data_IF_595379285947
#
_entry.id   IF_595379285947
#
_cell.length_a   1.000
_cell.length_b   1.000
_cell.length_c   1.000
_cell.angle_alpha   90.00
_cell.angle_beta   90.00
_cell.angle_gamma   90.00
#
_symmetry.space_group_name_H-M   'P 1'
#
loop_
_entity.id
_entity.type
_entity.pdbx_description
1 polymer ?
#
# COMPACT_ATOMS: atom_id res chain seq x y z
N UNK A 1 12.16 14.74 1.43
CA UNK A 1 12.41 13.15 1.95
C UNK A 1 12.38 11.70 0.80
N UNK A 2 12.53 10.60 0.77
CA UNK A 2 12.15 9.43 -0.29
C UNK A 2 11.83 8.40 1.08
N UNK A 3 10.88 7.39 0.29
CA UNK A 3 10.41 6.21 1.06
C UNK A 3 10.43 5.33 -0.29
N UNK A 4 11.25 4.68 -0.07
CA UNK A 4 11.70 3.52 -1.22
C UNK A 4 10.34 2.45 -0.78
N UNK A 5 9.72 2.00 0.02
CA UNK A 5 8.90 0.98 -0.03
C UNK A 5 7.54 1.58 -0.58
N UNK A 6 6.87 2.99 -0.87
CA UNK A 6 5.87 3.22 -1.69
C UNK A 6 6.50 4.10 -3.20
N UNK A 7 7.83 4.04 -3.48
CA UNK A 7 8.14 4.75 -5.01
C UNK A 7 7.64 6.26 -4.75
N UNK A 8 7.63 6.80 -3.68
CA UNK A 8 7.72 7.92 -3.39
C UNK A 8 8.40 8.94 -2.77
N UNK A 9 8.64 10.13 -3.22
CA UNK A 9 9.48 11.40 -2.79
C UNK A 9 9.19 12.47 -2.77
N UNK A 10 8.85 13.15 -1.35
CA UNK A 10 8.90 14.62 -1.04
C UNK A 10 9.80 15.55 -1.59
N UNK A 11 9.96 16.73 -2.47
CA UNK A 11 10.58 17.42 -2.23
C UNK A 11 9.94 19.13 -1.84
N UNK A 12 10.99 19.83 -1.66
CA UNK A 12 10.66 20.72 -1.42
C UNK A 12 11.66 21.61 -2.49
N UNK A 13 10.54 22.83 -3.06
CA UNK A 13 11.22 23.74 -4.01
C UNK A 13 11.18 25.50 -3.18
N UNK A 14 11.57 25.95 -3.71
CA UNK A 14 11.79 27.34 -3.59
C UNK A 14 11.20 28.42 -4.69
N UNK A 15 9.84 28.18 -4.98
CA UNK A 15 9.22 28.60 -5.84
C UNK A 15 8.25 29.51 -5.09
N UNK A 16 7.76 30.99 -6.28
CA UNK A 16 6.42 31.88 -5.84
C UNK A 16 5.24 31.37 -7.42
N UNK A 17 4.22 31.81 -6.11
CA UNK A 17 3.24 31.78 -7.70
C UNK A 17 2.77 30.07 -7.76
N UNK A 18 3.11 29.15 -7.17
CA UNK A 18 2.18 28.12 -7.68
C UNK A 18 1.04 28.08 -7.50
N UNK A 19 0.67 26.80 -8.43
CA UNK A 19 -1.13 26.67 -8.27
C UNK A 19 -1.20 25.09 -8.20
N UNK A 20 -1.50 25.14 -6.59
CA UNK A 20 -1.30 23.36 -5.98
C UNK A 20 -2.63 22.87 -6.67
N UNK A 21 -3.02 21.22 -7.15
CA UNK A 21 -3.66 20.59 -7.49
C UNK A 21 -4.57 20.35 -6.17
N UNK A 22 -6.27 20.28 -5.91
CA UNK A 22 -7.04 20.21 -5.02
C UNK A 22 -6.80 18.48 -4.63
N UNK A 23 -6.59 17.97 -3.69
CA UNK A 23 -6.17 16.71 -3.30
C UNK A 23 -7.83 16.11 -3.24
N UNK A 24 -7.86 15.40 -4.05
CA UNK A 24 -9.00 14.02 -3.55
C UNK A 24 -9.10 12.95 -2.88
N UNK A 25 -10.07 12.19 -2.48
CA UNK A 25 -9.81 11.22 -1.96
C UNK A 25 -10.05 9.70 -2.86
N UNK A 26 -9.11 9.05 -3.23
CA UNK A 26 -9.03 7.86 -3.55
C UNK A 26 -9.82 6.79 -3.10
N UNK A 27 -9.89 6.57 -1.94
CA UNK A 27 -11.38 5.87 -1.31
C UNK A 27 -12.43 6.13 -1.98
N UNK A 28 -13.24 7.07 -1.88
CA UNK A 28 -14.48 7.65 -2.78
C UNK A 28 -14.42 7.10 -4.24
N UNK A 29 -13.26 6.75 -4.82
CA UNK A 29 -12.79 6.47 -6.94
C UNK A 29 -14.09 5.16 -6.18
N UNK A 30 -15.03 5.02 -7.65
CA UNK A 30 -15.40 3.50 -7.71
C UNK A 30 -14.77 3.12 -9.32
N UNK A 31 -14.61 1.80 -9.36
CA UNK A 31 -14.58 1.06 -10.28
C UNK A 31 -15.28 1.51 -11.28
N UNK A 32 -15.11 1.96 -12.71
CA UNK A 32 -15.93 2.64 -13.85
C UNK A 32 -15.34 3.97 -14.20
N UNK A 33 -14.90 4.75 -12.58
CA UNK A 33 -15.06 5.93 -13.17
C UNK A 33 -13.91 6.41 -13.90
N UNK A 34 -14.27 7.91 -14.54
CA UNK A 34 -13.31 8.03 -15.68
C UNK A 34 -12.18 8.99 -14.59
N UNK A 35 -10.93 8.76 -15.26
CA UNK A 35 -9.28 9.02 -14.62
C UNK A 35 -8.56 9.92 -15.94
N UNK A 36 -7.99 10.94 -15.46
CA UNK A 36 -6.70 11.46 -16.49
C UNK A 36 -5.67 10.95 -16.48
N UNK A 37 -4.97 10.52 -16.71
CA UNK A 37 -3.03 10.89 -15.81
C UNK A 37 -2.03 11.32 -16.87
N UNK A 38 -1.48 12.62 -16.20
CA UNK A 38 -1.05 13.37 -16.51
C UNK A 38 0.30 13.65 -16.08
N UNK A 39 1.43 13.72 -17.12
CA UNK A 39 2.70 13.47 -17.20
C UNK A 39 3.49 14.04 -18.39
N UNK A 40 4.79 13.79 -18.63
CA UNK A 40 5.82 14.27 -19.88
C UNK A 40 6.65 13.33 -19.98
N UNK A 41 5.60 12.34 -20.56
CA UNK A 41 6.27 11.21 -21.35
C UNK A 41 7.08 11.43 -22.33
N UNK A 42 8.38 10.76 -22.56
CA UNK A 42 9.68 11.18 -23.93
C UNK A 42 10.15 12.41 -24.05
N UNK A 43 9.61 13.59 -22.86
CA UNK A 43 10.36 14.88 -23.42
C UNK A 43 8.89 15.57 -24.15
N UNK A 44 7.86 15.18 -24.09
CA UNK A 44 6.52 16.02 -24.88
C UNK A 44 5.87 16.51 -23.51
N UNK A 45 5.87 18.02 -24.00
CA UNK A 45 5.09 18.81 -22.48
C UNK A 45 3.95 18.54 -22.26
N UNK A 46 3.48 17.86 -21.13
CA UNK A 46 2.18 18.16 -20.81
C UNK A 46 1.40 17.23 -21.00
N UNK A 47 1.70 15.74 -21.58
CA UNK A 47 0.54 14.74 -22.06
C UNK A 47 -0.60 14.14 -20.83
N UNK A 48 -1.46 14.08 -21.41
CA UNK A 48 -2.74 13.61 -20.77
C UNK A 48 -3.17 12.37 -21.84
N UNK A 49 -3.25 11.32 -21.03
CA UNK A 49 -4.17 10.23 -21.53
C UNK A 49 -5.52 9.82 -20.54
N UNK A 50 -6.68 9.22 -20.81
CA UNK A 50 -7.96 8.82 -20.51
C UNK A 50 -8.30 8.29 -20.33
N UNK A 51 -8.76 7.46 -19.68
CA UNK A 51 -9.54 5.64 -19.21
C UNK A 51 -10.52 5.62 -18.26
N UNK A 52 -10.09 5.10 -16.88
CA UNK A 52 -11.77 4.26 -16.66
C UNK A 52 -10.39 3.99 -15.13
N UNK A 53 -11.20 3.98 -13.63
CA UNK A 53 -10.84 3.24 -12.73
C UNK A 53 -10.83 1.65 -13.20
N UNK A 54 -9.97 0.50 -13.23
CA UNK A 54 -10.07 -0.60 -13.61
C UNK A 54 -10.00 -1.54 -12.32
N UNK A 55 -9.53 -1.27 -11.54
CA UNK A 55 -9.61 -1.91 -10.34
C UNK A 55 -8.92 -1.52 -8.87
N UNK A 56 -9.35 -1.40 -7.67
CA UNK A 56 -8.71 -1.03 -6.60
C UNK A 56 -8.00 -1.61 -5.82
N UNK A 57 -7.44 -1.42 -4.70
CA UNK A 57 -6.35 -2.55 -3.75
C UNK A 57 -5.89 -3.57 -4.62
N UNK A 58 -4.90 -3.08 -5.71
CA UNK A 58 -4.37 -4.22 -6.53
C UNK A 58 -2.78 -4.55 -6.18
N UNK A 59 -2.19 -5.70 -5.73
CA UNK A 59 -1.66 -6.52 -5.79
C UNK A 59 -0.83 -6.88 -6.15
N UNK A 60 0.43 -6.26 -7.00
CA UNK A 60 1.24 -6.94 -7.81
C UNK A 60 2.63 -7.57 -7.27
N UNK A 61 2.60 -8.51 -6.96
CA UNK A 61 3.37 -9.42 -6.38
C UNK A 61 4.91 -9.36 -6.58
N UNK A 62 5.64 -9.36 -6.25
CA UNK A 62 6.62 -8.83 -6.48
C UNK A 62 7.91 -7.88 -6.24
N UNK A 63 7.65 -6.81 -6.39
CA UNK A 63 8.79 -5.29 -6.66
C UNK A 63 9.03 -4.93 -5.35
N UNK A 64 7.66 -4.28 -4.53
CA UNK A 64 7.23 -3.29 -3.45
C UNK A 64 7.11 -3.45 -2.27
N UNK A 65 7.09 -3.24 -1.04
CA UNK A 65 6.42 -3.90 0.15
C UNK A 65 5.39 -3.39 0.84
N UNK A 66 4.92 -2.38 -0.40
CA UNK A 66 3.18 -1.84 -0.40
C UNK A 66 2.41 -1.86 -1.47
N UNK A 67 1.45 -2.41 -1.38
CA UNK A 67 0.73 -3.13 -2.78
C UNK A 67 -0.91 -2.86 -2.61
N UNK A 68 -0.96 -1.57 -2.65
CA UNK A 68 -2.15 -1.23 -2.69
C UNK A 68 -2.48 0.24 -3.88
N UNK A 69 -2.54 -0.72 -5.42
CA UNK A 69 -2.44 0.34 -6.25
C UNK A 69 -3.90 0.73 -6.93
N UNK A 70 -4.16 1.68 -7.32
CA UNK A 70 -5.50 1.89 -8.28
C UNK A 70 -4.63 1.50 -9.54
N UNK A 71 -5.66 0.77 -10.29
CA UNK A 71 -5.36 -0.60 -11.74
C UNK A 71 -6.40 0.91 -12.76
N UNK A 72 -5.89 1.47 -13.79
CA UNK A 72 -6.42 2.08 -14.68
C UNK A 72 -5.62 1.47 -16.42
N UNK A 73 -6.79 1.79 -17.02
CA UNK A 73 -6.26 1.72 -18.53
C UNK A 73 -6.12 3.12 -19.21
N UNK A 74 -6.32 3.76 -18.74
CA UNK A 74 -5.34 5.17 -18.90
C UNK A 74 -3.82 5.19 -19.13
N UNK A 75 -3.29 5.15 -20.31
CA UNK A 75 -2.09 4.67 -21.09
C UNK A 75 -0.79 5.20 -19.94
N UNK A 76 -0.42 4.47 -19.45
CA UNK A 76 1.10 4.76 -18.80
C UNK A 76 2.21 4.58 -19.41
N UNK A 77 3.10 5.67 -19.34
CA UNK A 77 4.35 5.62 -20.21
C UNK A 77 5.95 5.76 -19.43
N UNK A 78 6.59 5.07 -19.93
CA UNK A 78 7.74 6.07 -19.32
C UNK A 78 7.79 7.64 -19.66
N UNK A 79 7.60 8.02 -18.42
CA UNK A 79 7.62 9.86 -18.54
C UNK A 79 6.67 10.20 -17.74
N UNK A 80 5.43 9.82 -17.62
CA UNK A 80 4.35 10.14 -16.80
C UNK A 80 4.08 9.38 -15.42
N UNK A 81 5.23 8.72 -14.97
CA UNK A 81 5.08 8.01 -13.52
C UNK A 81 5.72 9.41 -13.16
N UNK A 82 5.66 9.21 -11.58
CA UNK A 82 5.39 10.27 -10.57
C UNK A 82 4.16 11.64 -10.86
N UNK A 83 3.57 11.45 -12.74
CA UNK A 83 2.80 12.37 -12.50
C UNK A 83 1.48 12.03 -11.89
N UNK A 84 0.49 13.04 -12.05
CA UNK A 84 -0.59 13.09 -11.22
C UNK A 84 -1.79 12.10 -12.43
N UNK A 85 -2.31 11.18 -11.72
CA UNK A 85 -3.76 10.80 -11.60
C UNK A 85 -4.58 11.58 -10.91
N UNK A 86 -5.84 12.25 -11.63
CA UNK A 86 -7.19 12.72 -11.57
C UNK A 86 -8.11 12.45 -11.93
N UNK A 87 -9.52 13.17 -11.11
CA UNK A 87 -10.78 12.78 -11.82
C UNK A 87 -11.03 13.47 -12.57
N UNK A 88 -12.82 13.42 -12.85
CA UNK A 88 -13.30 14.16 -13.73
C UNK A 88 -13.47 15.23 -13.38
N UNK A 89 -13.05 15.94 -11.95
CA UNK A 89 -13.34 16.89 -11.31
C UNK A 89 -11.94 18.03 -11.52
N UNK A 90 -10.97 17.14 -11.44
CA UNK A 90 -9.28 17.74 -11.86
C UNK A 90 -8.63 17.66 -10.43
N UNK A 91 -9.71 16.67 -9.49
CA UNK A 91 -8.76 16.89 -8.01
C UNK A 91 -7.85 15.08 -8.51
N UNK A 92 -6.89 15.42 -7.71
CA UNK A 92 -5.76 14.35 -7.72
C UNK A 92 -6.17 13.06 -6.77
N UNK A 93 -6.30 12.18 -7.13
CA UNK A 93 -6.62 10.26 -6.61
C UNK A 93 -5.51 9.66 -6.64
N UNK A 94 -4.59 9.84 -7.18
CA UNK A 94 -3.42 9.32 -6.99
C UNK A 94 -2.05 9.63 -7.90
N UNK A 95 -1.01 9.16 -7.51
CA UNK A 95 0.16 9.33 -8.33
C UNK A 95 0.79 7.73 -9.30
N UNK A 96 0.77 8.64 -10.71
CA UNK A 96 1.12 7.49 -11.39
C UNK A 96 2.38 6.96 -11.28
N UNK A 97 2.67 5.49 -11.29
CA UNK A 97 3.69 4.78 -10.88
C UNK A 97 4.43 4.28 -11.89
N UNK A 98 3.61 2.85 -12.68
CA UNK A 98 4.28 1.91 -13.34
C UNK A 98 3.23 1.51 -14.30
N UNK A 99 3.50 0.82 -15.38
CA UNK A 99 2.78 -0.21 -16.09
C UNK A 99 3.06 -1.27 -15.87
N UNK A 100 2.06 -2.59 -16.09
CA UNK A 100 2.46 -3.83 -16.11
C UNK A 100 2.32 -4.45 -17.36
N UNK A 101 4.10 -4.59 -17.75
CA UNK A 101 3.94 -4.63 -19.38
C UNK A 101 4.93 -6.43 -19.36
N UNK A 102 4.83 -7.15 -20.22
CA UNK A 102 5.74 -8.23 -20.32
C UNK A 102 6.69 -8.04 -21.66
N UNK A 103 6.69 -6.86 -22.45
CA UNK A 103 7.31 -6.20 -23.20
C UNK A 103 7.74 -4.93 -23.28
N UNK A 104 7.41 -4.47 -22.17
CA UNK A 104 7.63 -3.26 -21.69
C UNK A 104 7.11 -1.97 -22.72
N UNK A 105 6.12 -2.30 -23.08
CA UNK A 105 4.97 -1.47 -23.95
C UNK A 105 3.57 -1.56 -23.33
N UNK A 106 2.98 -0.76 -23.55
CA UNK A 106 1.82 -0.19 -22.59
C UNK A 106 0.59 -1.50 -23.15
N UNK A 107 -0.17 -2.11 -22.21
CA UNK A 107 -0.66 -3.19 -22.67
C UNK A 107 -2.39 -3.16 -21.83
N UNK A 108 -2.64 -1.85 -21.47
CA UNK A 108 -4.00 -1.50 -20.70
C UNK A 108 -3.71 -1.74 -19.40
N UNK A 109 -2.76 -2.23 -18.66
CA UNK A 109 -2.58 -1.60 -17.36
C UNK A 109 -2.03 -1.21 -16.76
N UNK A 110 -2.16 -0.05 -16.20
CA UNK A 110 -1.67 1.22 -15.81
C UNK A 110 -2.09 1.13 -14.48
N UNK A 111 -1.34 1.99 -13.16
CA UNK A 111 -1.23 1.37 -12.08
C UNK A 111 -0.32 2.69 -11.26
N UNK A 112 -1.26 3.68 -10.19
CA UNK A 112 -1.39 4.67 -9.76
C UNK A 112 -1.25 4.31 -7.74
N UNK A 113 -0.26 4.92 -7.32
CA UNK A 113 -0.41 5.10 -5.98
C UNK A 113 -1.43 6.33 -5.36
N UNK A 114 -2.44 5.29 -4.31
CA UNK A 114 -3.68 5.99 -3.65
C UNK A 114 -3.26 7.43 -3.22
N UNK A 115 -4.23 8.53 -3.25
CA UNK A 115 -3.90 9.43 -2.45
C UNK A 115 -4.20 8.96 -1.13
N UNK A 116 -4.71 8.31 -0.58
CA UNK A 116 -4.52 7.83 0.94
C UNK A 116 -3.43 7.54 1.56
N UNK A 117 -2.29 6.71 0.59
CA UNK A 117 -1.30 6.19 1.14
C UNK A 117 -0.34 7.61 0.99
N UNK A 118 -0.08 8.39 -0.26
CA UNK A 118 0.47 9.89 -0.41
C UNK A 118 0.43 10.20 0.49
N UNK A 119 -0.56 11.04 1.01
CA UNK A 119 -1.30 11.62 2.23
C UNK A 119 -0.57 11.29 3.18
N UNK A 120 -0.25 10.03 3.78
CA UNK A 120 0.31 9.51 5.02
C UNK A 120 1.48 9.70 4.76
N UNK A 121 2.59 9.35 3.80
CA UNK A 121 3.99 9.02 3.23
C UNK A 121 4.51 10.79 3.56
N UNK A 122 3.51 11.69 3.10
CA UNK A 122 3.79 13.50 2.95
C UNK A 122 3.70 13.74 4.51
N UNK A 123 3.00 13.34 5.24
CA UNK A 123 2.72 13.38 6.51
C UNK A 123 3.72 12.85 7.53
N UNK A 124 3.72 12.10 7.50
CA UNK A 124 5.32 11.32 8.29
C UNK A 124 6.84 11.89 7.50
N UNK A 125 6.55 12.09 6.56
CA UNK A 125 7.96 12.67 6.19
C UNK A 125 8.32 14.06 6.49
N UNK A 126 7.10 14.59 6.66
CA UNK A 126 7.13 16.30 6.94
C UNK A 126 7.16 16.30 8.65
N UNK A 127 6.74 15.25 9.52
CA UNK A 127 6.88 15.50 10.94
C UNK A 127 8.07 14.26 11.93
N UNK A 128 8.28 13.16 10.83
CA UNK A 128 8.79 12.17 11.50
C UNK A 128 10.33 12.35 10.22
N UNK A 129 10.72 12.61 9.05
CA UNK A 129 11.49 12.99 8.19
C UNK A 129 11.58 10.79 8.14
N UNK A 130 11.15 10.16 8.52
CA UNK A 130 10.44 8.92 8.13
C UNK A 130 9.48 8.59 7.88
N UNK A 131 8.75 7.73 7.06
CA UNK A 131 7.58 6.90 7.01
C UNK A 131 7.46 6.06 8.46
N UNK A 132 6.39 6.23 9.20
CA UNK A 132 5.70 5.31 10.31
C UNK A 132 5.02 4.34 10.05
N UNK A 133 5.44 3.20 9.94
CA UNK A 133 4.98 1.88 9.21
C UNK A 133 4.20 0.92 10.77
N UNK A 134 2.97 0.73 10.70
CA UNK A 134 2.46 -0.41 11.96
C UNK A 134 2.58 -1.44 11.10
N UNK A 135 2.77 -2.57 12.18
CA UNK A 135 2.80 -4.19 11.68
C UNK A 135 1.73 -4.89 12.33
N UNK A 136 0.76 -5.36 11.69
CA UNK A 136 0.43 -6.56 12.63
C UNK A 136 0.81 -7.54 12.90
N UNK A 137 2.06 -7.99 11.83
CA UNK A 137 2.68 -9.02 12.28
C UNK A 137 2.15 -10.18 12.32
N UNK A 138 1.93 -10.70 10.73
CA UNK A 138 1.45 -11.58 9.68
C UNK A 138 1.67 -12.02 8.76
N UNK A 139 1.68 -12.87 8.38
CA UNK A 139 2.65 -13.05 6.52
C UNK A 139 1.07 -14.37 5.97
N UNK A 140 0.54 -14.21 4.63
CA UNK A 140 -0.49 -14.55 4.31
C UNK A 140 -0.74 -14.35 3.05
N UNK A 141 -2.30 -14.77 2.57
CA UNK A 141 -2.51 -14.55 1.23
C UNK A 141 -4.19 -14.24 1.14
N UNK A 142 -3.93 -14.13 -0.58
CA UNK A 142 -6.11 -13.89 -0.05
C UNK A 142 -6.45 -15.22 -0.28
N UNK A 143 -7.93 -15.21 0.95
CA UNK A 143 -8.76 -16.12 0.70
C UNK A 143 -8.91 -16.96 -0.60
N UNK A 144 -9.44 -16.42 -2.07
CA UNK A 144 -9.11 -16.83 -3.27
C UNK A 144 -8.54 -17.41 -3.47
N UNK A 145 -7.00 -16.62 -3.47
CA UNK A 145 -5.57 -17.64 -3.88
C UNK A 145 -5.09 -18.82 -3.35
N UNK A 146 -5.69 -18.59 -1.87
CA UNK A 146 -5.48 -19.84 -1.14
C UNK A 146 -6.22 -20.96 -1.30
N UNK A 147 -7.75 -20.73 -1.98
CA UNK A 147 -8.78 -21.53 -2.10
C UNK A 147 -7.86 -22.39 -3.31
N UNK A 148 -8.00 -21.73 -4.51
CA UNK A 148 -7.26 -22.14 -5.78
C UNK A 148 -6.08 -22.95 -5.55
N UNK A 149 -4.95 -22.47 -4.82
CA UNK A 149 -3.69 -23.15 -4.31
C UNK A 149 -3.70 -24.18 -3.50
N UNK A 150 -5.38 -24.44 -2.65
CA UNK A 150 -5.16 -25.95 -2.53
C UNK A 150 -6.36 -27.09 -3.64
N UNK A 151 -7.00 -26.13 -4.28
CA UNK A 151 -7.62 -27.23 -5.27
C UNK A 151 -6.55 -27.69 -6.54
N UNK A 152 -5.81 -26.66 -6.43
CA UNK A 152 -4.55 -27.54 -7.84
C UNK A 152 -3.89 -28.17 -7.17
N UNK A 153 -3.91 -28.76 -5.72
CA UNK A 153 -3.42 -29.80 -4.56
C UNK A 153 -4.44 -31.09 -4.53
N UNK A 154 -5.51 -30.93 -5.42
CA UNK A 154 -6.29 -31.76 -4.93
C UNK A 154 -7.42 -31.91 -3.98
N UNK A 155 -7.37 -30.50 -3.30
CA UNK A 155 -8.03 -30.63 -1.64
C UNK A 155 -9.09 -29.71 -1.77
N UNK A 156 -9.99 -29.86 -0.88
CA UNK A 156 -10.97 -29.22 -0.79
C UNK A 156 -10.51 -27.88 0.05
N UNK A 157 -10.86 -26.39 0.23
CA UNK A 157 -10.81 -25.52 1.57
C UNK A 157 -11.98 -24.81 1.44
N UNK A 158 -12.88 -24.87 2.98
CA UNK A 158 -13.70 -24.58 3.08
C UNK A 158 -13.97 -23.22 4.50
N UNK A 159 -13.10 -22.14 4.74
CA UNK A 159 -12.72 -21.07 5.44
C UNK A 159 -14.06 -20.52 5.75
N UNK A 160 -14.98 -20.74 5.48
CA UNK A 160 -16.41 -20.06 5.55
C UNK A 160 -16.63 -18.98 5.04
N UNK A 161 -15.83 -17.94 4.73
CA UNK A 161 -15.95 -16.69 3.32
C UNK A 161 -15.21 -17.19 2.36
N UNK A 162 -15.52 -16.57 1.50
CA UNK A 162 -15.10 -16.23 0.09
C UNK A 162 -13.64 -15.05 0.30
N UNK A 163 -13.76 -13.89 0.46
CA UNK A 163 -12.84 -13.18 0.90
C UNK A 163 -12.49 -12.96 2.20
N UNK A 164 -11.10 -12.47 1.86
CA UNK A 164 -10.36 -12.01 3.63
C UNK A 164 -9.01 -12.16 3.23
N UNK A 165 -8.24 -11.69 3.67
CA UNK A 165 -6.63 -12.22 4.48
C UNK A 165 -6.85 -12.90 5.35
N UNK A 166 -6.57 -14.48 4.51
CA UNK A 166 -5.62 -15.91 4.87
C UNK A 166 -3.99 -15.72 5.65
N UNK A 167 -4.23 -15.80 7.37
CA UNK A 167 -3.01 -15.83 7.65
C UNK A 167 -2.01 -17.22 7.89
N UNK A 168 -0.74 -17.39 6.98
CA UNK A 168 0.00 -18.44 7.06
C UNK A 168 0.92 -18.64 8.06
N UNK A 169 1.34 -17.54 8.29
CA UNK A 169 2.34 -17.11 9.75
C UNK A 169 2.01 -15.98 10.46
N UNK A 170 2.18 -16.21 11.59
CA UNK A 170 2.04 -14.92 12.63
C UNK A 170 3.58 -15.31 13.10
N UNK A 171 3.81 -13.71 13.12
CA UNK A 171 5.47 -13.25 13.99
C UNK A 171 5.14 -13.51 15.13
N UNK A 172 6.77 -14.09 15.72
CA UNK A 172 6.68 -14.02 16.72
C UNK A 172 7.12 -12.89 17.47
N UNK A 173 6.37 -12.46 19.06
CA UNK A 173 6.48 -11.26 19.40
C UNK A 173 5.72 -10.12 18.80
N UNK A 174 5.12 -10.76 17.87
CA UNK A 174 4.36 -9.60 16.72
C UNK A 174 2.59 -9.00 17.54
N UNK A 175 2.19 -7.79 17.43
CA UNK A 175 0.43 -7.66 18.19
C UNK A 175 -0.02 -8.51 17.15
N UNK A 176 -0.40 -9.38 16.64
CA UNK A 176 -0.74 -10.62 15.99
C UNK A 176 -1.45 -11.55 17.05
N UNK A 177 0.23 -12.44 17.52
CA UNK A 177 0.68 -12.99 18.17
C UNK A 177 0.17 -12.78 19.67
N UNK A 178 0.36 -11.63 20.31
CA UNK A 178 -0.21 -10.88 21.77
C UNK A 178 -1.46 -11.25 21.91
N UNK A 179 -2.32 -10.79 20.49
CA UNK A 179 -3.46 -11.07 20.63
C UNK A 179 -4.56 -12.02 20.42
N UNK A 180 -3.38 -13.33 20.27
CA UNK A 180 -3.99 -14.65 20.34
C UNK A 180 -4.43 -14.77 18.82
N UNK A 181 -4.68 -14.13 17.62
CA UNK A 181 -4.47 -14.89 16.67
C UNK A 181 -3.43 -15.68 15.50
N UNK A 182 -3.57 -16.29 14.90
CA UNK A 182 -3.43 -17.84 14.35
C UNK A 182 -3.37 -18.12 13.13
N UNK A 183 -2.55 -18.90 12.92
CA UNK A 183 -2.28 -19.66 11.20
C UNK A 183 -3.59 -20.11 11.27
N UNK A 184 -4.11 -19.87 10.00
CA UNK A 184 -5.38 -20.25 9.66
C UNK A 184 -6.90 -19.70 9.91
N UNK A 185 -6.48 -18.44 10.88
CA UNK A 185 -7.82 -17.50 10.73
C UNK A 185 -7.57 -16.62 9.25
N UNK A 186 -8.95 -15.90 9.16
CA UNK A 186 -8.92 -15.36 8.65
C UNK A 186 -9.45 -13.82 8.28
N UNK A 187 -8.68 -12.66 8.37
CA UNK A 187 -8.89 -11.25 8.66
C UNK A 187 -10.13 -10.80 7.46
N UNK A 188 -11.36 -10.04 8.20
CA UNK A 188 -12.11 -9.95 7.50
C UNK A 188 -12.50 -8.39 7.28
N UNK A 189 -12.17 -7.99 8.59
CA UNK A 189 -12.75 -6.47 8.82
C UNK A 189 -11.32 -5.73 10.22
N UNK A 190 -11.19 -4.68 9.70
CA UNK A 190 -10.05 -3.55 10.82
C UNK A 190 -10.57 -2.59 10.57
N UNK A 191 -11.18 -2.14 12.16
CA UNK A 191 -12.22 -1.22 12.60
C UNK A 191 -13.35 -0.65 11.63
N UNK A 192 -14.01 -1.55 11.53
CA UNK A 192 -14.92 -1.58 10.51
C UNK A 192 -15.26 -1.70 9.00
N UNK A 193 -13.90 -0.89 8.54
CA UNK A 193 -13.75 -1.52 7.09
C UNK A 193 -13.44 -2.57 6.90
N UNK A 194 -13.66 -3.33 5.44
CA UNK A 194 -13.67 -4.79 4.81
C UNK A 194 -12.47 -4.81 4.39
N UNK A 195 -12.11 -6.11 4.76
CA UNK A 195 -10.66 -6.90 4.05
C UNK A 195 -11.27 -7.75 3.30
N UNK A 196 -11.25 -7.23 1.85
CA UNK A 196 -11.91 -8.37 0.76
C UNK A 196 -10.34 -9.01 0.26
N UNK A 197 -9.31 -8.63 0.73
CA UNK A 197 -7.89 -9.28 0.11
C UNK A 197 -6.49 -8.30 0.77
N UNK A 198 -5.44 -8.51 -0.01
CA UNK A 198 -4.14 -7.99 0.93
C UNK A 198 -4.30 -6.48 0.60
N UNK A 199 -4.61 -6.23 -0.80
CA UNK A 199 -4.68 -4.71 -0.87
C UNK A 199 -5.90 -4.03 -0.24
N UNK A 200 -6.56 -4.32 0.02
CA UNK A 200 -7.40 -3.67 1.07
C UNK A 200 -6.74 -3.70 2.81
N UNK A 201 -6.31 -4.47 3.17
CA UNK A 201 -5.08 -4.41 4.24
C UNK A 201 -4.29 -3.36 4.29
N UNK A 202 -3.09 -3.67 3.21
CA UNK A 202 -2.18 -2.34 3.17
C UNK A 202 -3.13 -1.55 3.42
N UNK A 203 -4.20 -0.93 2.26
CA UNK A 203 -4.70 0.62 2.58
C UNK A 203 -5.24 1.20 4.00
N UNK A 204 -5.95 0.09 4.72
CA UNK A 204 -6.26 0.45 5.85
C UNK A 204 -4.92 0.81 7.10
N UNK A 205 -4.11 -0.53 6.64
CA UNK A 205 -2.52 -0.36 7.66
C UNK A 205 -1.85 1.13 6.95
N UNK A 206 -1.94 1.31 6.35
CA UNK A 206 -1.12 2.91 5.66
C UNK A 206 -2.01 3.85 6.42
N UNK A 207 -3.15 3.71 7.00
CA UNK A 207 -3.53 5.31 7.62
C UNK A 207 -2.68 5.01 8.89
N UNK A 208 -2.27 3.92 9.77
CA UNK A 208 -2.18 3.67 11.28
C UNK A 208 -0.80 4.11 11.31
N UNK A 209 -0.24 3.59 12.70
CA UNK A 209 1.16 4.87 13.36
C UNK A 209 1.40 3.30 14.13
N UNK A 210 2.69 3.24 14.62
CA UNK A 210 2.80 2.30 15.78
C UNK A 210 2.86 2.72 17.08
N UNK A 211 2.12 2.26 17.75
CA UNK A 211 1.28 2.20 18.97
C UNK A 211 -0.19 2.15 18.79
N UNK A 212 -0.47 2.61 17.58
CA UNK A 212 -2.07 2.70 17.49
C UNK A 212 -2.89 1.40 18.13
N UNK A 213 -4.31 1.66 18.29
CA UNK A 213 -5.12 0.20 18.65
C UNK A 213 -6.13 0.23 17.93
N UNK A 214 -6.04 -1.27 17.37
CA UNK A 214 -6.97 -1.52 16.13
C UNK A 214 -8.06 -2.74 16.41
N UNK A 215 -9.31 -2.22 16.21
CA UNK A 215 -9.79 -3.84 16.10
C UNK A 215 -9.80 -4.84 15.05
N UNK A 216 -10.16 -5.87 14.98
CA UNK A 216 -9.57 -6.88 13.80
C UNK A 216 -11.06 -8.03 14.09
N UNK A 217 -11.58 -8.16 13.14
CA UNK A 217 -12.59 -9.12 12.94
C UNK A 217 -12.07 -10.11 12.37
N UNK A 218 -11.94 -11.13 12.49
CA UNK A 218 -11.40 -12.54 11.67
C UNK A 218 -12.47 -13.83 11.90
N UNK A 219 -12.00 -14.53 11.21
CA UNK A 219 -12.88 -16.26 10.91
C UNK A 219 -11.91 -16.91 11.45
N UNK A 220 -12.59 -18.04 12.58
CA UNK A 220 -11.32 -19.13 13.21
C UNK A 220 -12.61 -20.24 13.00
N UNK A 221 -12.15 -20.97 12.19
CA UNK A 221 -12.90 -22.57 11.88
C UNK A 221 -14.50 -22.31 11.74
N UNK A 222 -14.62 -21.49 10.74
CA UNK A 222 -16.10 -21.00 10.74
C UNK A 222 -16.77 -20.01 11.51
N UNK A 223 -16.16 -19.57 12.51
CA UNK A 223 -16.78 -18.75 13.42
C UNK A 223 -16.05 -17.24 13.31
N UNK A 224 -16.89 -16.34 14.05
CA UNK A 224 -16.57 -14.85 13.67
C UNK A 224 -15.91 -14.53 15.29
N UNK A 225 -14.80 -13.85 15.09
CA UNK A 225 -14.32 -13.39 16.54
C UNK A 225 -13.69 -12.02 15.74
N UNK A 226 -13.69 -11.33 17.14
CA UNK A 226 -12.69 -9.92 17.38
C UNK A 226 -11.24 -10.18 18.53
N UNK A 227 -10.30 -9.25 18.08
CA UNK A 227 -9.19 -9.16 18.77
C UNK A 227 -8.96 -7.27 18.95
N UNK A 228 -7.99 -7.16 19.85
CA UNK A 228 -8.03 -5.73 19.51
C UNK A 228 -6.08 -5.69 20.21
N UNK A 229 -5.63 -5.27 18.89
CA UNK A 229 -4.01 -5.19 18.86
C UNK A 229 -3.71 -3.74 18.86
N UNK A 230 -2.52 -3.84 19.71
CA UNK A 230 -1.52 -2.29 19.31
C UNK A 230 -0.30 -2.54 18.91
N UNK A 231 -0.63 -1.69 17.49
CA UNK A 231 0.34 -2.27 16.34
C UNK A 231 1.42 -1.67 16.81
N UNK A 232 2.97 -2.21 15.99
CA UNK A 232 4.13 -2.59 16.38
C UNK A 232 4.67 -1.21 15.38
N UNK A 233 5.82 -1.30 15.28
CA UNK A 233 6.84 -1.17 14.52
C UNK A 233 7.77 -2.33 13.75
N UNK A 234 8.60 -1.63 12.32
CA UNK A 234 9.74 -3.22 12.49
C UNK A 234 10.29 -3.70 13.29
N UNK A 235 11.00 -2.92 14.26
CA UNK A 235 11.77 -3.04 15.59
C UNK A 235 10.68 -3.94 16.27
N UNK A 236 9.36 -4.35 16.48
CA UNK A 236 8.97 -5.22 17.15
C UNK A 236 8.28 -3.58 18.69
N UNK A 237 8.96 -2.37 18.63
CA UNK A 237 7.92 -1.60 19.45
C UNK A 237 6.81 -0.67 18.96
N UNK A 238 6.49 0.27 20.05
CA UNK A 238 5.31 1.16 19.62
C UNK A 238 5.97 1.96 19.74
N UNK A 239 7.40 2.24 19.40
CA UNK A 239 7.94 3.81 19.53
C UNK A 239 8.01 4.23 17.75
N UNK A 240 7.56 5.92 17.89
CA UNK A 240 7.90 6.24 16.69
C UNK A 240 9.49 6.59 16.11
N UNK A 241 9.50 6.26 14.71
CA UNK A 241 10.53 5.82 14.23
C UNK A 241 11.33 7.28 13.71
N UNK A 242 12.05 8.14 14.31
CA UNK A 242 12.00 9.63 13.42
C UNK A 242 14.05 8.99 12.86
N UNK A 243 14.17 9.64 11.66
CA UNK A 243 15.25 10.12 10.71
C UNK A 243 16.16 10.41 11.48
N UNK A 244 17.14 9.71 11.72
CA UNK A 244 18.30 10.52 12.42
C UNK A 244 19.35 10.97 10.81
N UNK A 245 19.83 12.34 11.29
CA UNK A 245 20.40 13.33 10.16
C UNK A 245 22.18 12.68 10.31
N UNK A 246 22.57 11.87 9.55
CA UNK A 246 23.62 11.02 9.45
C UNK A 246 24.53 11.88 9.26
N UNK A 247 24.09 13.37 8.54
CA UNK A 247 25.40 14.48 8.14
C UNK A 247 26.10 15.05 9.60
N UNK A 248 24.75 15.57 10.27
CA UNK A 248 24.99 16.26 11.52
C UNK A 248 25.66 15.01 12.59
N UNK A 249 25.75 13.70 12.64
CA UNK A 249 26.34 12.97 13.33
C UNK A 249 27.90 13.01 12.97
N UNK A 250 28.50 13.58 11.74
CA UNK A 250 29.87 13.52 10.99
C UNK A 250 30.27 11.84 10.58
N UNK A 251 29.12 10.91 10.39
CA UNK A 251 29.49 9.46 10.20
C UNK A 251 28.75 8.97 9.12
N UNK A 252 29.94 8.84 7.89
CA UNK A 252 28.84 7.89 7.05
C UNK A 252 28.94 6.58 7.20
N UNK A 253 27.51 6.50 7.09
CA UNK A 253 26.91 5.12 7.08
C UNK A 253 26.63 4.24 6.67
N UNK A 254 26.81 2.74 5.87
CA UNK A 254 26.78 2.18 5.14
C UNK A 254 26.04 0.56 5.18
N UNK A 255 25.29 -0.02 4.55
CA UNK A 255 24.70 -1.41 5.35
C UNK A 255 25.65 -2.09 5.68
N UNK A 256 25.55 -3.41 6.23
CA UNK A 256 26.33 -4.13 6.55
C UNK A 256 26.40 -4.75 5.06
N UNK A 257 28.03 -5.65 5.09
CA UNK A 257 27.57 -6.68 4.31
C UNK A 257 27.60 -7.83 4.60
N UNK A 258 27.03 -9.09 3.55
CA UNK A 258 26.81 -10.24 4.18
C UNK A 258 28.18 -10.93 5.25
N UNK A 259 29.27 -10.65 5.23
CA UNK A 259 30.74 -10.69 5.87
C UNK A 259 30.57 -10.05 7.15
N UNK A 260 29.82 -8.92 7.60
CA UNK A 260 29.74 -8.05 9.00
C UNK A 260 28.21 -8.32 9.74
N UNK A 261 27.34 -9.52 9.07
CA UNK A 261 26.37 -9.69 9.17
C UNK A 261 26.66 -10.80 10.30
#
# INVERSE_FOLDING_TARGET
>A
GLDKSTDLALLKIEAKDLKPVTVGSSESLKVGEWVLAIGNPYGFTSTVTAGIVSAKARSLQGNTTMESFIQTDAAINPGNSGGALVNVKGELVGINAMLYSQTGSYSGYGFAIPTTIMNKVVKDLREFGAVQRALIGVAGTDVSSYIDAQKEKGKEADLGVLNGFYIEEVSADGAAEEAGLKRGDVITEIDGAKVEKFGNLQEIMAAHRPGDKIRITYIRKKKTYTATLTLRNVQGTTSKIESVDTESMGAALRPLTDAEK
#
